data_IF_477509007375
#
_entry.id   IF_477509007375
#
_cell.length_a   1.000
_cell.length_b   1.000
_cell.length_c   1.000
_cell.angle_alpha   90.00
_cell.angle_beta   90.00
_cell.angle_gamma   90.00
#
_symmetry.space_group_name_H-M   'P 1'
#
loop_
_entity.id
_entity.type
_entity.pdbx_description
1 polymer ?
#
# COMPACT_ATOMS: atom_id res chain seq x y z
N UNK A 1 9.67 -6.37 5.60
CA UNK A 1 9.70 -6.58 3.88
C UNK A 1 9.05 -5.40 3.56
N UNK A 2 9.65 -5.74 2.63
CA UNK A 2 9.31 -4.57 1.75
C UNK A 2 8.54 -5.14 0.31
N UNK A 3 7.84 -4.39 -0.73
CA UNK A 3 6.88 -5.07 -1.72
C UNK A 3 6.95 -3.72 -2.76
N UNK A 4 6.73 -4.15 -4.14
CA UNK A 4 7.02 -3.15 -4.88
C UNK A 4 5.62 -3.80 -6.07
N UNK A 5 4.74 -2.68 -6.25
CA UNK A 5 3.87 -2.88 -7.60
C UNK A 5 4.02 -2.01 -8.51
N UNK A 6 4.23 -2.22 -9.12
CA UNK A 6 4.17 -1.00 -10.35
C UNK A 6 3.52 -1.56 -11.06
N UNK A 7 2.29 -0.72 -11.68
CA UNK A 7 1.03 -0.83 -12.66
C UNK A 7 1.03 0.69 -13.09
N UNK A 8 0.01 0.41 -14.19
CA UNK A 8 -0.86 1.20 -15.04
C UNK A 8 -1.90 1.71 -14.00
N UNK A 9 -2.10 3.49 -13.34
CA UNK A 9 -3.26 3.57 -13.54
C UNK A 9 -3.93 4.62 -14.61
N UNK A 10 -5.54 4.97 -14.67
CA UNK A 10 -5.84 5.58 -15.40
C UNK A 10 -6.61 7.03 -14.37
N UNK A 11 -6.77 6.69 -13.39
CA UNK A 11 -7.21 7.91 -12.68
C UNK A 11 -6.78 7.54 -10.86
N UNK A 12 -7.17 8.76 -10.04
CA UNK A 12 -6.84 8.80 -8.56
C UNK A 12 -7.87 7.72 -8.26
N UNK A 13 -9.14 7.62 -8.51
CA UNK A 13 -10.00 6.82 -8.11
C UNK A 13 -9.39 5.23 -8.28
N UNK A 14 -8.77 4.77 -9.04
CA UNK A 14 -8.25 3.45 -8.92
C UNK A 14 -7.59 3.38 -8.01
N UNK A 15 -6.28 4.46 -8.22
CA UNK A 15 -5.06 4.18 -7.07
C UNK A 15 -6.09 4.02 -5.46
N UNK A 16 -6.94 4.66 -5.52
CA UNK A 16 -7.49 4.69 -3.86
C UNK A 16 -8.38 3.39 -3.84
N UNK A 17 -8.71 3.49 -4.66
CA UNK A 17 -9.49 1.62 -4.77
C UNK A 17 -8.92 0.25 -4.67
N UNK A 18 -7.62 0.54 -5.23
CA UNK A 18 -6.65 -0.35 -4.74
C UNK A 18 -5.74 -0.25 -3.93
N UNK A 19 -5.26 0.71 -3.59
CA UNK A 19 -4.73 0.90 -1.96
C UNK A 19 -5.42 0.35 -0.82
N UNK A 20 -6.62 0.94 -0.85
CA UNK A 20 -7.84 0.37 0.07
C UNK A 20 -8.14 -1.25 0.04
N UNK A 21 -7.96 -2.00 -1.02
CA UNK A 21 -7.99 -3.55 -1.36
C UNK A 21 -6.68 -3.94 -0.43
N UNK A 22 -5.65 -3.61 -0.78
CA UNK A 22 -4.34 -3.72 -0.49
C UNK A 22 -4.24 -3.95 1.12
N UNK A 23 -4.78 -2.88 1.48
CA UNK A 23 -4.78 -2.67 3.01
C UNK A 23 -5.41 -3.37 3.73
N UNK A 24 -6.47 -3.87 2.94
CA UNK A 24 -7.05 -5.39 4.36
C UNK A 24 -6.25 -6.73 3.71
N UNK A 25 -5.68 -6.76 2.47
CA UNK A 25 -4.95 -7.90 2.15
C UNK A 25 -3.73 -7.88 3.36
N UNK A 26 -3.33 -6.68 3.76
CA UNK A 26 -2.11 -6.59 4.56
C UNK A 26 -2.37 -6.79 6.26
N UNK A 27 -4.06 -6.33 6.35
CA UNK A 27 -4.41 -6.93 7.72
C UNK A 27 -4.40 -8.23 7.91
N UNK A 28 -5.31 -9.02 6.96
CA UNK A 28 -5.45 -10.08 6.98
C UNK A 28 -4.49 -11.37 6.69
N UNK A 29 -3.33 -11.34 6.00
CA UNK A 29 -2.49 -11.86 5.76
C UNK A 29 -1.01 -11.90 6.41
N UNK A 30 -0.54 -10.17 6.81
CA UNK A 30 0.29 -9.84 7.53
C UNK A 30 0.23 -9.72 8.94
N UNK A 31 -0.13 -10.17 10.11
CA UNK A 31 -0.70 -9.43 11.38
C UNK A 31 0.99 -9.56 11.88
N UNK A 32 1.70 -9.69 11.79
CA UNK A 32 2.75 -9.68 12.62
C UNK A 32 4.37 -9.63 11.98
N UNK A 33 4.31 -8.85 11.13
CA UNK A 33 5.28 -8.38 10.24
C UNK A 33 5.33 -6.99 9.86
N UNK A 34 6.86 -6.37 9.91
CA UNK A 34 6.72 -5.07 9.16
C UNK A 34 7.02 -5.09 7.93
N UNK A 35 6.17 -3.98 7.36
CA UNK A 35 5.52 -3.72 5.68
C UNK A 35 5.64 -2.60 5.66
N UNK A 36 6.42 -2.43 4.46
CA UNK A 36 6.39 -1.25 3.23
C UNK A 36 5.80 -1.52 1.82
N UNK A 37 4.65 -1.47 1.45
CA UNK A 37 4.38 -1.47 0.06
C UNK A 37 4.40 -0.47 -0.24
N UNK A 38 5.17 -0.15 -1.77
CA UNK A 38 5.31 1.09 -2.61
C UNK A 38 4.17 0.84 -3.91
N UNK A 39 3.20 1.36 -4.05
CA UNK A 39 2.44 0.99 -5.45
C UNK A 39 3.26 2.48 -6.64
N UNK A 40 3.18 2.21 -7.41
CA UNK A 40 3.94 2.76 -8.32
C UNK A 40 3.42 3.18 -9.77
N UNK A 41 3.33 3.98 -10.56
CA UNK A 41 3.06 3.60 -11.87
C UNK A 41 4.03 4.68 -12.72
N UNK A 42 4.23 4.30 -13.78
CA UNK A 42 5.79 4.96 -15.11
C UNK A 42 7.13 5.75 -13.93
N UNK A 43 7.12 6.69 -13.67
CA UNK A 43 8.01 7.33 -13.15
C UNK A 43 7.10 8.00 -11.94
N UNK A 44 6.20 7.78 -11.49
CA UNK A 44 5.48 8.04 -9.77
C UNK A 44 4.88 7.44 -8.85
N UNK A 45 5.80 7.96 -7.08
CA UNK A 45 4.48 7.19 -6.51
C UNK A 45 3.11 7.34 -6.24
N UNK A 46 2.22 7.03 -6.47
CA UNK A 46 0.94 6.60 -6.33
C UNK A 46 0.35 6.19 -5.07
N UNK A 47 1.27 5.32 -3.97
CA UNK A 47 0.51 5.31 -2.95
C UNK A 47 1.76 4.64 -1.94
N UNK A 48 1.46 4.35 -0.37
CA UNK A 48 2.26 3.87 0.11
C UNK A 48 1.49 3.60 1.76
N UNK A 49 1.83 2.57 1.91
CA UNK A 49 1.36 1.54 2.94
C UNK A 49 2.27 1.22 3.35
N UNK A 50 2.28 1.87 4.92
CA UNK A 50 3.52 0.89 5.71
C UNK A 50 2.47 1.06 7.20
N UNK A 51 3.63 -0.48 7.77
CA UNK A 51 3.41 -1.41 8.97
C UNK A 51 4.70 -0.97 9.71
N UNK A 52 5.27 -0.24 10.57
CA UNK A 52 6.29 -0.13 11.01
C UNK A 52 6.74 -1.06 12.19
N UNK A 53 5.81 -1.30 12.98
CA UNK A 53 5.63 -2.24 14.27
C UNK A 53 4.57 -3.07 13.73
N UNK A 54 4.97 -4.47 13.63
CA UNK A 54 4.31 -5.67 13.85
C UNK A 54 3.07 -6.00 14.10
N UNK A 55 3.24 -5.11 15.32
CA UNK A 55 2.14 -5.28 16.73
C UNK A 55 0.94 -4.68 16.19
N UNK A 56 1.12 -3.22 15.33
CA UNK A 56 -0.03 -2.30 14.89
C UNK A 56 -1.33 -2.97 14.66
N UNK A 57 -2.35 -2.84 14.55
CA UNK A 57 -3.81 -3.66 14.29
C UNK A 57 -3.79 -2.92 12.71
N UNK A 58 -3.97 -1.78 12.55
CA UNK A 58 -3.67 -1.16 11.37
C UNK A 58 -2.25 -0.69 10.54
N UNK A 59 -2.30 -0.21 9.13
CA UNK A 59 -1.29 -0.03 8.75
C UNK A 59 -1.34 1.46 8.65
N UNK A 60 -0.59 2.28 8.23
CA UNK A 60 -0.86 4.08 7.62
C UNK A 60 -0.69 3.42 6.21
N UNK A 61 -1.85 4.38 5.90
CA UNK A 61 -1.83 4.57 3.74
C UNK A 61 -1.37 6.38 3.46
N UNK A 62 -0.73 6.42 2.85
CA UNK A 62 -0.52 7.43 2.26
C UNK A 62 -1.11 7.60 0.55
N UNK A 63 -1.95 8.18 -0.15
CA UNK A 63 -1.59 8.37 -1.32
C UNK A 63 -1.28 9.88 -1.89
N UNK A 64 -0.86 9.69 -2.81
CA UNK A 64 0.15 10.96 -3.30
C UNK A 64 -1.09 11.62 -4.63
N UNK A 65 -0.16 12.71 -4.91
CA UNK A 65 -1.00 13.60 -5.46
C UNK A 65 -1.18 13.50 -7.03
#
# INVERSE_FOLDING_TARGET
MKIEIPMQFYGKTEVVAFTQYLTGEVMDYYKSTNIEINITSSDQQEALITKKNAEDKEPTVHIYD
#
